data_IF_509076930297
#
_entry.id   IF_509076930297
#
_cell.length_a   1.000
_cell.length_b   1.000
_cell.length_c   1.000
_cell.angle_alpha   90.00
_cell.angle_beta   90.00
_cell.angle_gamma   90.00
#
_symmetry.space_group_name_H-M   'P 1'
#
loop_
_entity.id
_entity.type
_entity.pdbx_description
1 polymer ?
#
# COMPACT_ATOMS: atom_id res chain seq x y z
N UNK A 1 -54.63 13.17 -36.75
CA UNK A 1 -53.40 11.58 -36.64
C UNK A 1 -53.08 12.14 -35.37
N UNK A 2 -53.56 11.34 -33.91
CA UNK A 2 -53.18 11.60 -33.11
C UNK A 2 -52.03 10.70 -32.20
N UNK A 3 -50.83 11.27 -32.18
CA UNK A 3 -49.82 10.95 -31.51
C UNK A 3 -50.19 10.08 -30.38
N UNK A 4 -50.21 9.17 -29.95
CA UNK A 4 -50.13 8.63 -28.77
C UNK A 4 -49.44 8.58 -27.34
N UNK A 5 -49.49 9.05 -26.18
CA UNK A 5 -48.11 9.64 -25.34
C UNK A 5 -47.63 8.39 -25.06
N UNK A 6 -46.21 8.34 -25.02
CA UNK A 6 -45.75 7.28 -24.49
C UNK A 6 -45.85 7.13 -23.28
N UNK A 7 -46.04 5.54 -23.00
CA UNK A 7 -46.05 5.19 -21.92
C UNK A 7 -45.30 5.57 -20.87
N UNK A 8 -44.84 6.11 -20.06
CA UNK A 8 -43.70 6.23 -18.86
C UNK A 8 -43.35 5.35 -18.33
N UNK A 9 -41.93 4.19 -18.48
CA UNK A 9 -41.91 3.06 -18.09
C UNK A 9 -41.95 3.13 -16.08
N UNK A 10 -42.71 1.76 -15.90
CA UNK A 10 -42.46 1.46 -14.48
C UNK A 10 -41.28 1.59 -13.45
N UNK A 11 -41.11 2.33 -12.85
CA UNK A 11 -39.99 2.75 -12.05
C UNK A 11 -39.56 1.13 -11.97
N UNK A 12 -38.29 0.41 -11.67
CA UNK A 12 -37.75 -0.42 -11.39
C UNK A 12 -38.24 -1.06 -10.19
N UNK A 13 -38.62 -2.28 -9.97
CA UNK A 13 -38.24 -2.73 -8.27
C UNK A 13 -37.52 -2.36 -7.55
N UNK A 14 -37.62 -2.27 -6.63
CA UNK A 14 -36.24 -1.68 -5.45
C UNK A 14 -35.40 -3.20 -5.37
N UNK A 15 -34.49 -2.97 -5.25
CA UNK A 15 -33.59 -4.55 -5.01
C UNK A 15 -32.98 -4.52 -4.09
N UNK A 16 -33.31 -5.36 -2.55
CA UNK A 16 -32.92 -5.13 -1.47
C UNK A 16 -31.27 -5.33 -1.09
N UNK A 17 -30.97 -4.20 0.04
CA UNK A 17 -29.35 -3.42 -0.53
C UNK A 17 -28.82 -2.73 -1.23
N UNK A 18 -29.88 -2.50 -2.48
CA UNK A 18 -29.77 -1.14 -3.86
C UNK A 18 -29.99 0.30 -3.23
N UNK A 19 -29.23 1.02 -2.62
CA UNK A 19 -29.97 2.07 -2.86
C UNK A 19 -30.57 2.65 -3.55
N UNK A 20 -31.66 3.25 -4.23
CA UNK A 20 -32.59 3.64 -5.82
C UNK A 20 -31.74 5.21 -6.06
N UNK A 21 -31.84 5.29 -7.32
CA UNK A 21 -31.24 6.51 -8.09
C UNK A 21 -31.61 8.39 -6.90
N UNK A 22 -32.81 8.18 -6.88
CA UNK A 22 -33.00 9.49 -6.43
C UNK A 22 -32.13 9.64 -4.90
N UNK A 23 -32.20 8.11 -4.40
CA UNK A 23 -31.73 8.45 -2.98
C UNK A 23 -30.36 8.76 -2.97
N UNK A 24 -29.12 7.87 -4.02
CA UNK A 24 -27.71 8.06 -4.47
C UNK A 24 -28.08 9.69 -5.17
N UNK A 25 -28.42 10.42 -5.80
CA UNK A 25 -28.32 11.71 -6.39
C UNK A 25 -28.44 12.36 -4.74
N UNK A 26 -29.31 12.62 -4.06
CA UNK A 26 -29.70 13.12 -2.80
C UNK A 26 -28.86 13.04 -1.72
N UNK A 27 -27.94 11.52 -1.45
CA UNK A 27 -26.82 11.77 -0.80
C UNK A 27 -25.67 12.12 -1.22
N UNK A 28 -25.70 12.23 -2.43
CA UNK A 28 -23.97 13.12 -3.08
C UNK A 28 -24.73 14.10 -3.97
N UNK A 29 -25.10 14.94 -3.14
CA UNK A 29 -25.24 16.55 -2.93
C UNK A 29 -25.30 17.06 -1.47
N UNK A 30 -25.09 16.06 -0.37
CA UNK A 30 -25.24 16.15 0.86
C UNK A 30 -23.12 15.93 0.79
N UNK A 31 -22.49 16.58 1.38
CA UNK A 31 -21.42 16.92 2.09
C UNK A 31 -20.54 16.54 0.93
N UNK A 32 -20.56 17.84 0.12
CA UNK A 32 -19.77 17.43 -1.47
C UNK A 32 -18.12 17.86 -0.79
N UNK A 33 -18.14 18.49 0.51
CA UNK A 33 -16.85 18.70 0.95
C UNK A 33 -15.66 17.06 1.39
N UNK A 34 -16.60 16.20 1.18
CA UNK A 34 -15.80 14.70 2.09
C UNK A 34 -15.67 14.18 0.64
N UNK A 35 -15.59 14.43 -0.39
CA UNK A 35 -14.96 14.36 -1.26
C UNK A 35 -15.04 13.23 -2.22
N UNK A 36 -14.32 11.97 -2.50
CA UNK A 36 -15.10 10.74 -2.50
C UNK A 36 -15.20 9.71 -1.40
N UNK A 37 -15.41 10.21 -0.70
CA UNK A 37 -15.94 9.46 0.51
C UNK A 37 -17.38 9.72 0.43
N UNK A 38 -18.23 8.69 1.00
CA UNK A 38 -19.75 8.79 0.90
C UNK A 38 -20.01 8.24 1.78
N UNK A 39 -21.85 8.30 2.09
CA UNK A 39 -22.07 7.52 3.34
C UNK A 39 -21.80 5.83 3.31
N UNK A 40 -21.84 5.32 2.25
CA UNK A 40 -21.69 4.20 1.62
C UNK A 40 -20.16 3.86 2.52
N UNK A 41 -19.20 4.42 2.83
CA UNK A 41 -18.34 3.94 3.46
C UNK A 41 -18.35 3.32 4.33
N UNK A 42 -17.61 2.38 5.14
CA UNK A 42 -17.94 1.47 5.95
C UNK A 42 -16.67 0.90 7.16
N UNK A 43 -15.77 1.56 6.65
CA UNK A 43 -14.35 0.99 7.45
C UNK A 43 -14.54 2.30 8.96
N UNK A 44 -13.51 2.34 9.67
CA UNK A 44 -13.37 3.22 10.64
C UNK A 44 -11.86 3.90 9.86
N UNK A 45 -12.54 5.14 9.07
CA UNK A 45 -11.60 6.15 8.48
C UNK A 45 -10.20 6.27 9.17
N UNK A 46 -10.20 7.10 10.33
CA UNK A 46 -9.07 7.15 11.40
C UNK A 46 -8.19 6.47 11.41
N UNK A 47 -8.66 5.23 11.73
CA UNK A 47 -7.54 3.70 11.71
C UNK A 47 -6.92 3.50 10.48
N UNK A 48 -7.97 3.61 9.60
CA UNK A 48 -7.77 3.05 8.26
C UNK A 48 -6.31 4.49 7.69
N UNK A 49 -6.63 5.49 7.91
CA UNK A 49 -5.53 6.61 7.80
C UNK A 49 -4.06 6.27 8.65
N UNK A 50 -4.06 5.91 9.85
CA UNK A 50 -3.63 5.80 11.17
C UNK A 50 -2.90 4.29 10.45
N UNK A 51 -3.24 3.49 10.03
CA UNK A 51 -2.14 2.11 9.38
C UNK A 51 -1.77 2.43 8.03
N UNK A 52 -2.27 3.23 6.82
CA UNK A 52 -1.59 3.36 6.18
C UNK A 52 -0.67 4.33 5.86
N UNK A 53 -0.51 5.73 7.43
CA UNK A 53 0.66 6.46 7.68
C UNK A 53 1.68 5.41 8.65
N UNK A 54 1.51 4.35 8.96
CA UNK A 54 2.48 3.05 9.76
C UNK A 54 3.40 2.63 8.59
N UNK A 55 2.26 1.95 7.57
CA UNK A 55 3.46 1.78 6.02
C UNK A 55 3.83 2.41 5.46
N UNK A 56 3.47 3.66 5.60
CA UNK A 56 4.21 4.82 4.47
C UNK A 56 5.40 4.90 4.58
N UNK A 57 5.59 5.21 6.89
CA UNK A 57 6.64 5.55 7.59
C UNK A 57 7.56 4.05 7.11
N UNK A 58 7.17 2.88 6.92
CA UNK A 58 7.99 1.38 6.78
C UNK A 58 8.25 1.54 5.05
N UNK A 59 7.71 1.79 3.88
CA UNK A 59 8.17 2.16 2.69
C UNK A 59 8.89 3.17 2.98
N UNK A 60 9.20 3.71 3.41
CA UNK A 60 10.24 5.21 3.49
C UNK A 60 11.83 5.08 4.19
N UNK A 61 11.68 3.94 5.25
CA UNK A 61 12.42 3.19 6.06
C UNK A 61 13.19 2.30 5.10
N UNK A 62 12.24 1.67 4.35
CA UNK A 62 13.14 0.79 3.02
C UNK A 62 13.62 1.37 2.09
N UNK A 63 12.90 2.17 1.52
CA UNK A 63 13.81 3.13 0.58
C UNK A 63 15.58 3.34 0.78
N UNK A 64 15.32 4.22 2.25
CA UNK A 64 16.46 5.10 2.29
C UNK A 64 17.20 3.71 2.83
N UNK A 65 16.86 2.76 3.58
CA UNK A 65 17.93 1.33 3.47
C UNK A 65 18.07 0.83 2.29
N UNK A 66 17.83 0.67 0.90
CA UNK A 66 17.99 -0.32 0.02
C UNK A 66 18.92 0.75 -1.00
N UNK A 67 18.95 2.33 -0.58
CA UNK A 67 19.48 2.83 -1.38
C UNK A 67 21.38 3.07 -0.38
N UNK A 68 21.00 2.90 1.12
CA UNK A 68 22.10 2.66 2.03
C UNK A 68 22.94 1.57 1.35
N UNK A 69 22.06 0.01 0.89
CA UNK A 69 23.05 -0.82 0.46
C UNK A 69 23.19 -1.01 -0.95
N UNK A 70 22.38 -0.25 -1.62
CA UNK A 70 23.08 0.27 -2.79
C UNK A 70 24.00 0.43 -3.15
N UNK A 71 24.46 1.92 -2.31
CA UNK A 71 25.77 2.55 -3.19
C UNK A 71 27.05 2.33 -1.86
N UNK A 72 26.42 1.59 -0.70
CA UNK A 72 27.60 0.13 0.38
C UNK A 72 27.98 -1.51 -0.74
N UNK A 73 27.15 -1.82 -1.44
CA UNK A 73 27.47 -2.80 -2.05
C UNK A 73 28.78 -2.66 -2.67
N UNK A 74 29.75 -3.72 -2.38
CA UNK A 74 30.92 -3.78 -3.05
C UNK A 74 31.28 -5.21 -2.57
N UNK A 75 32.15 -5.82 -3.70
CA UNK A 75 32.86 -7.30 -3.93
C UNK A 75 33.15 -7.68 -5.33
N UNK A 76 32.94 -9.00 -5.60
CA UNK A 76 33.08 -9.64 -6.69
C UNK A 76 31.36 -9.95 -7.23
N UNK A 77 30.81 -10.14 -6.21
CA UNK A 77 28.85 -10.48 -6.75
C UNK A 77 28.13 -8.94 -6.65
N UNK A 78 28.82 -7.91 -6.43
CA UNK A 78 28.33 -6.65 -6.13
C UNK A 78 27.32 -6.27 -7.13
N UNK A 79 27.83 -6.55 -8.67
CA UNK A 79 26.79 -5.59 -9.72
C UNK A 79 25.65 -5.93 -9.31
N UNK A 80 25.34 -7.60 -9.62
CA UNK A 80 23.68 -8.22 -9.41
C UNK A 80 23.19 -7.66 -8.42
N UNK A 81 23.46 -8.12 -7.04
CA UNK A 81 22.48 -7.39 -6.20
C UNK A 81 22.37 -5.80 -5.93
N UNK A 82 23.57 -4.89 -6.14
CA UNK A 82 23.16 -3.79 -6.32
C UNK A 82 22.39 -3.03 -7.47
N UNK A 83 21.91 -3.54 -8.66
CA UNK A 83 20.50 -3.84 -9.40
C UNK A 83 19.30 -4.28 -8.71
N UNK A 84 19.56 -4.75 -7.99
CA UNK A 84 18.71 -5.35 -7.22
C UNK A 84 18.17 -4.50 -6.14
N UNK A 85 19.21 -4.19 -5.44
CA UNK A 85 18.55 -2.87 -4.10
C UNK A 85 18.22 -1.79 -4.58
N UNK A 86 18.53 -1.44 -6.16
CA UNK A 86 18.35 -0.02 -6.32
C UNK A 86 16.80 0.07 -7.25
N UNK A 87 16.46 -1.41 -7.71
CA UNK A 87 14.91 -1.47 -8.21
C UNK A 87 14.03 -1.58 -7.36
N UNK A 88 14.41 -2.19 -5.92
CA UNK A 88 13.54 -2.51 -5.35
C UNK A 88 13.71 -0.86 -3.98
N UNK A 89 14.37 0.11 -4.03
CA UNK A 89 14.56 1.52 -3.55
C UNK A 89 13.14 1.86 -4.43
N UNK A 90 13.08 1.86 -6.09
CA UNK A 90 12.20 2.48 -6.68
C UNK A 90 10.45 2.08 -6.65
N UNK A 91 10.76 1.00 -6.15
CA UNK A 91 9.48 0.12 -6.18
C UNK A 91 8.87 0.12 -4.48
N UNK A 92 9.75 0.23 -3.48
CA UNK A 92 9.48 0.77 -2.17
C UNK A 92 8.85 2.53 -2.64
N UNK A 93 9.45 2.94 -3.46
CA UNK A 93 9.02 4.69 -3.43
C UNK A 93 7.56 5.13 -3.85
N UNK A 94 7.43 4.00 -4.89
CA UNK A 94 6.10 3.91 -5.78
C UNK A 94 4.91 3.09 -4.88
N UNK A 95 5.45 2.25 -3.85
CA UNK A 95 4.85 1.83 -2.10
C UNK A 95 3.94 3.10 -2.00
N UNK A 96 5.15 3.38 -1.33
CA UNK A 96 5.01 5.21 -0.26
C UNK A 96 4.21 6.18 -1.31
N UNK A 97 4.12 6.42 -2.86
CA UNK A 97 3.13 6.63 -3.60
C UNK A 97 1.99 6.63 -3.38
N UNK A 98 2.06 5.52 -3.94
CA UNK A 98 0.09 4.85 -3.67
C UNK A 98 -0.24 4.70 -2.34
N UNK A 99 0.53 4.87 -1.31
CA UNK A 99 0.00 4.69 0.51
C UNK A 99 -0.67 6.02 0.37
N UNK A 100 0.47 6.91 0.24
CA UNK A 100 0.21 8.75 0.77
C UNK A 100 -0.70 9.12 -0.48
N UNK A 101 -1.20 8.70 -1.87
CA UNK A 101 -2.29 9.38 -2.52
C UNK A 101 -3.34 8.63 -1.96
N UNK A 102 -3.40 7.61 -1.36
CA UNK A 102 -4.65 7.06 -1.07
C UNK A 102 -5.31 7.78 0.58
N UNK A 103 -4.58 7.94 1.49
CA UNK A 103 -4.51 8.80 2.60
C UNK A 103 -5.02 10.13 2.80
N UNK A 104 -4.54 10.64 1.42
CA UNK A 104 -5.55 12.15 0.91
C UNK A 104 -6.40 11.83 0.59
N UNK A 105 -6.82 11.05 -0.35
CA UNK A 105 -7.95 10.08 -0.71
C UNK A 105 -9.39 10.52 0.81
N UNK A 106 -8.68 9.51 1.69
CA UNK A 106 -9.71 9.43 2.66
C UNK A 106 -9.89 10.38 3.72
N UNK A 107 -9.22 12.08 3.48
CA UNK A 107 -9.21 13.29 3.68
C UNK A 107 -7.94 12.95 4.65
N UNK A 108 -7.34 12.21 5.21
CA UNK A 108 -5.81 12.29 6.01
C UNK A 108 -4.81 13.05 5.48
N UNK A 109 -3.91 13.19 6.02
CA UNK A 109 -2.65 14.08 5.55
C UNK A 109 -1.36 12.78 5.88
N UNK A 110 -0.43 12.75 4.87
CA UNK A 110 0.82 11.27 4.97
C UNK A 110 1.76 11.95 5.94
N UNK A 111 2.14 11.61 6.80
CA UNK A 111 3.11 12.71 7.94
C UNK A 111 4.84 11.65 7.26
N UNK A 112 5.12 12.29 6.35
CA UNK A 112 6.44 12.19 5.78
C UNK A 112 7.93 12.42 6.70
N UNK A 113 7.36 13.58 7.99
CA UNK A 113 8.49 13.60 8.75
C UNK A 113 9.46 12.86 9.07
N UNK A 114 10.63 13.14 8.56
CA UNK A 114 11.47 12.13 9.06
C UNK A 114 12.20 12.05 10.72
N UNK A 115 12.23 12.75 11.24
CA UNK A 115 11.89 12.33 12.73
C UNK A 115 10.76 11.40 13.52
N UNK A 116 9.80 11.43 12.28
CA UNK A 116 9.05 9.97 13.00
C UNK A 116 9.33 9.37 12.37
N UNK A 117 9.16 8.64 11.60
CA UNK A 117 9.42 7.50 10.34
C UNK A 117 10.13 6.13 10.94
N UNK A 118 10.99 6.28 11.86
CA UNK A 118 11.54 4.98 12.48
C UNK A 118 10.10 4.63 14.03
N UNK A 119 9.90 5.56 14.72
CA UNK A 119 9.27 5.59 15.11
C UNK A 119 7.97 4.81 15.41
N UNK A 120 7.83 4.85 13.71
CA UNK A 120 6.22 4.63 13.43
C UNK A 120 6.29 2.97 12.42
N UNK A 121 7.28 2.88 11.49
CA UNK A 121 7.92 1.99 11.18
C UNK A 121 7.79 0.77 11.18
N UNK A 122 7.07 -0.59 10.63
CA UNK A 122 7.21 -2.05 11.57
C UNK A 122 8.50 -2.14 10.89
N UNK A 123 9.32 -1.90 9.99
CA UNK A 123 10.55 -2.30 9.48
C UNK A 123 11.89 -1.72 9.91
N UNK A 124 13.00 -2.05 10.48
CA UNK A 124 13.87 -1.31 11.49
C UNK A 124 15.05 -1.24 10.05
N UNK A 125 15.71 0.03 10.48
CA UNK A 125 16.73 0.81 9.62
C UNK A 125 17.97 0.01 10.11
N UNK A 126 18.51 -1.55 9.34
CA UNK A 126 19.29 -2.21 9.42
C UNK A 126 20.44 -2.11 8.52
N UNK A 127 21.77 -1.56 8.97
CA UNK A 127 23.16 -1.40 8.06
C UNK A 127 23.64 -1.97 7.28
N UNK A 128 23.66 -3.48 7.68
CA UNK A 128 24.04 -4.46 7.08
C UNK A 128 25.61 -4.56 7.23
N UNK A 129 26.78 -5.76 7.86
CA UNK A 129 28.03 -5.56 7.56
C UNK A 129 29.04 -5.62 6.73
N UNK A 130 28.49 -6.21 5.52
CA UNK A 130 28.82 -7.01 4.51
C UNK A 130 27.82 -7.18 3.49
N UNK A 131 28.06 -7.43 1.97
CA UNK A 131 26.66 -7.68 1.22
C UNK A 131 25.82 -8.92 1.66
N UNK A 132 26.56 -9.91 1.95
CA UNK A 132 25.59 -11.10 2.18
C UNK A 132 24.32 -10.37 3.48
N UNK A 133 25.34 -9.81 4.54
CA UNK A 133 24.21 -8.94 5.75
C UNK A 133 23.64 -8.19 5.03
N UNK A 134 23.50 -7.67 4.32
CA UNK A 134 22.95 -6.65 3.46
C UNK A 134 21.67 -7.01 3.21
N UNK A 135 21.66 -8.07 2.30
CA UNK A 135 20.79 -9.40 1.59
C UNK A 135 19.71 -9.70 2.48
N UNK A 136 20.35 -10.33 3.77
CA UNK A 136 19.91 -10.81 4.98
C UNK A 136 19.11 -10.03 5.62
N UNK A 137 19.00 -8.60 5.73
CA UNK A 137 18.47 -7.55 6.66
C UNK A 137 17.21 -7.19 5.62
N UNK A 138 17.44 -6.53 4.45
CA UNK A 138 16.33 -6.74 3.02
C UNK A 138 15.73 -7.95 3.32
N UNK A 139 15.28 -9.05 3.33
CA UNK A 139 14.84 -9.92 3.39
C UNK A 139 14.23 -10.43 4.66
N UNK A 140 14.48 -9.67 6.25
CA UNK A 140 14.26 -9.54 7.04
C UNK A 140 13.09 -8.68 6.99
N UNK A 141 13.25 -7.57 6.10
CA UNK A 141 12.10 -6.45 6.23
C UNK A 141 11.44 -6.75 5.18
N UNK A 142 11.22 -7.25 4.58
CA UNK A 142 10.45 -8.19 3.28
C UNK A 142 9.52 -8.70 3.94
N UNK A 143 9.72 -9.68 4.67
CA UNK A 143 9.36 -10.60 5.97
C UNK A 143 8.23 -9.76 6.65
N UNK A 144 8.70 -8.69 7.45
CA UNK A 144 7.88 -7.54 8.42
C UNK A 144 6.95 -7.12 7.26
N UNK A 145 7.07 -6.53 6.68
CA UNK A 145 6.36 -5.77 5.22
C UNK A 145 5.18 -6.54 5.05
N UNK A 146 5.41 -8.14 4.87
CA UNK A 146 4.34 -9.31 3.78
C UNK A 146 3.59 -9.25 5.21
N UNK A 147 4.09 -9.89 6.57
CA UNK A 147 3.00 -9.82 7.72
C UNK A 147 2.06 -8.94 8.14
N UNK A 148 2.94 -7.16 8.01
CA UNK A 148 1.91 -5.94 8.33
C UNK A 148 1.06 -5.76 7.09
N UNK A 149 1.26 -6.21 5.70
CA UNK A 149 0.18 -6.44 4.85
C UNK A 149 -0.71 -7.11 5.11
N UNK A 150 -0.42 -8.39 4.95
CA UNK A 150 -1.63 -9.33 5.29
C UNK A 150 -2.53 -9.15 6.44
N UNK A 151 -1.96 -8.83 7.90
CA UNK A 151 -2.49 -8.13 9.11
C UNK A 151 -3.43 -6.79 8.45
N UNK A 152 -2.78 -5.49 7.65
CA UNK A 152 -3.71 -4.77 7.39
C UNK A 152 -5.16 -4.90 6.38
N UNK A 153 -4.64 -6.40 5.11
CA UNK A 153 -5.82 -6.54 3.96
C UNK A 153 -6.58 -7.23 4.88
N UNK A 154 -6.33 -8.17 5.95
CA UNK A 154 -7.51 -8.58 6.86
C UNK A 154 -8.24 -7.85 7.76
N UNK A 155 -7.82 -6.71 8.54
CA UNK A 155 -8.30 -6.04 8.75
C UNK A 155 -9.49 -5.06 7.97
N UNK A 156 -8.68 -4.36 7.18
CA UNK A 156 -9.63 -3.97 6.05
C UNK A 156 -10.80 -4.34 5.73
N UNK A 157 -10.79 -5.38 5.38
CA UNK A 157 -11.45 -6.95 4.41
C UNK A 157 -12.38 -5.88 3.69
N UNK A 158 -13.47 -5.88 3.46
CA UNK A 158 -14.57 -5.25 2.06
C UNK A 158 -15.11 -4.38 2.37
N UNK A 159 -14.44 -3.46 3.35
CA UNK A 159 -15.07 -2.02 4.35
C UNK A 159 -14.54 -0.94 3.26
N UNK A 160 -13.39 -1.43 3.15
CA UNK A 160 -12.69 -0.50 1.45
C UNK A 160 -11.73 -1.04 1.09
N UNK A 161 -12.71 -1.35 -0.35
CA UNK A 161 -12.27 -2.19 -1.41
C UNK A 161 -11.06 -1.96 -1.62
N UNK A 162 -10.96 -0.17 -2.14
CA UNK A 162 -10.08 0.26 -2.93
C UNK A 162 -8.51 0.35 -1.91
N UNK A 163 -8.56 0.60 -0.46
CA UNK A 163 -7.23 0.30 0.38
C UNK A 163 -6.79 -0.81 -0.08
N UNK A 164 -7.87 -2.32 0.12
CA UNK A 164 -7.82 -3.53 -0.21
C UNK A 164 -6.60 -3.64 -1.11
N UNK A 165 -7.49 -3.36 -2.15
CA UNK A 165 -6.81 -3.88 -3.43
C UNK A 165 -5.23 -3.22 -3.31
N UNK A 166 -5.38 -1.70 -3.34
CA UNK A 166 -3.80 -1.61 -2.98
C UNK A 166 -2.84 -1.80 -2.58
N UNK A 167 -2.91 -2.48 -0.89
CA UNK A 167 -2.35 -3.35 -0.57
C UNK A 167 -1.93 -4.72 -1.01
N UNK A 168 -2.83 -5.23 -1.65
CA UNK A 168 -2.68 -6.94 -1.86
C UNK A 168 -1.62 -6.15 -3.48
N UNK A 169 -2.10 -5.37 -4.17
CA UNK A 169 -1.05 -5.04 -5.23
C UNK A 169 0.52 -4.64 -4.42
N UNK A 170 0.54 -4.28 -3.35
CA UNK A 170 2.16 -4.00 -3.10
C UNK A 170 2.85 -5.27 -2.03
N UNK A 171 1.66 -5.71 -1.68
CA UNK A 171 2.36 -7.00 -0.58
C UNK A 171 2.91 -8.35 -1.72
N UNK A 172 1.94 -8.52 -3.19
CA UNK A 172 2.35 -9.02 -3.99
C UNK A 172 3.87 -8.94 -4.40
N UNK A 173 4.32 -8.05 -4.79
CA UNK A 173 5.53 -6.85 -4.70
C UNK A 173 6.65 -7.37 -3.76
N UNK A 174 6.40 -7.00 -2.54
CA UNK A 174 7.27 -7.61 -1.37
C UNK A 174 7.15 -8.99 -0.80
N UNK A 175 6.65 -10.14 -1.76
CA UNK A 175 6.51 -11.28 -1.75
C UNK A 175 7.71 -11.97 -2.86
N UNK A 176 7.29 -11.06 -4.13
CA UNK A 176 8.55 -11.11 -5.23
C UNK A 176 9.66 -10.76 -4.59
N UNK A 177 10.25 -9.42 -3.67
CA UNK A 177 11.29 -9.15 -3.14
C UNK A 177 11.67 -10.06 -2.50
N UNK A 178 11.03 -10.95 -1.64
CA UNK A 178 11.35 -11.59 -0.69
C UNK A 178 11.89 -12.83 -0.88
N UNK A 179 11.27 -13.31 -2.67
CA UNK A 179 11.63 -14.56 -3.01
C UNK A 179 13.18 -14.52 -3.70
N UNK A 180 13.38 -13.01 -4.24
CA UNK A 180 14.21 -12.86 -4.67
C UNK A 180 15.62 -12.58 -3.80
N UNK A 181 15.68 -12.25 -2.67
CA UNK A 181 16.33 -12.49 -1.95
C UNK A 181 16.57 -13.90 -0.94
N UNK A 182 15.82 -14.69 -0.99
CA UNK A 182 15.89 -15.60 -0.64
C UNK A 182 16.50 -16.56 -1.58
N UNK A 183 16.74 -16.23 -2.67
CA UNK A 183 17.14 -17.54 -3.43
C UNK A 183 18.65 -16.47 -4.08
N UNK A 184 19.05 -14.94 -3.94
CA UNK A 184 20.44 -15.08 -3.01
C UNK A 184 21.02 -15.11 -2.98
N UNK A 185 20.45 -15.37 -1.38
CA UNK A 185 21.08 -16.12 0.12
C UNK A 185 21.02 -17.50 0.04
N UNK A 186 20.22 -18.56 -1.18
CA UNK A 186 20.70 -19.78 -1.04
C UNK A 186 21.67 -19.25 -2.34
N UNK A 187 21.95 -19.01 -3.18
CA UNK A 187 23.49 -18.73 -3.81
C UNK A 187 24.71 -18.47 -3.39
N UNK A 188 24.53 -18.37 -1.68
CA UNK A 188 25.88 -18.22 -1.19
C UNK A 188 26.18 -19.31 -0.87
N UNK A 189 27.56 -20.03 -1.37
CA UNK A 189 28.09 -21.21 -1.29
C UNK A 189 29.15 -20.89 -0.02
N UNK A 190 29.71 -21.35 1.21
CA UNK A 190 30.30 -20.84 2.21
C UNK A 190 29.36 -20.05 3.28
N UNK A 191 30.46 -19.88 4.88
CA UNK A 191 30.01 -18.80 5.56
C UNK A 191 30.52 -17.31 5.52
#
# INVERSE_FOLDING_TARGET
>A
MSSKPAKASKPAANVPGISDRATLRERARRNLEDGAITDSYSADREVVIKLLNDALATEYVCVLRYYRHYFMAKGMLADAVKAEFLEHAQQEQAHAGKLAERIVQLGGEPDLNPDTLTARSHAEYKEGSDLRDMVRENLVAERIAIDSYREMINFIGDRDTTTKRILEEILAQEEEHADEFADLLDGWIGE
#
